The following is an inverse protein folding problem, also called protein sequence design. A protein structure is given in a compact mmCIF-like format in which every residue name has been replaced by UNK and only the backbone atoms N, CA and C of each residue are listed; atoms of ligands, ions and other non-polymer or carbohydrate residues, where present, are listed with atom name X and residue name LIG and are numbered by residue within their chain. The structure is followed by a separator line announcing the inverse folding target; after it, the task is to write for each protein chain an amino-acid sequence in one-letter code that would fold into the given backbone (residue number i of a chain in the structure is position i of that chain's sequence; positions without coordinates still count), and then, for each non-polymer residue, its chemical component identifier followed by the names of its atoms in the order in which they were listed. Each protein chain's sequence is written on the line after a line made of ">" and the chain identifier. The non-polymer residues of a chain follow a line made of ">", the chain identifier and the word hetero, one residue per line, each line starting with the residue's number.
data_IF_736797594117
#
_entry.id   IF_736797594117
#
_cell.length_a   1.000
_cell.length_b   1.000
_cell.length_c   1.000
_cell.angle_alpha   90.00
_cell.angle_beta   90.00
_cell.angle_gamma   90.00
#
_symmetry.space_group_name_H-M   'P 1'
#
loop_
_entity.id
_entity.type
_entity.pdbx_description
1 polymer ?
#
# COMPACT_ATOMS: atom_id res chain seq x y z
N UNK A 1 16.02 -20.56 12.09
CA UNK A 1 15.21 -21.94 12.42
C UNK A 1 14.31 -21.66 13.72
N UNK A 2 12.90 -21.24 13.18
CA UNK A 2 11.40 -21.44 14.56
C UNK A 2 11.77 -22.69 15.28
N UNK A 3 12.01 -23.00 16.66
CA UNK A 3 12.10 -23.84 17.42
C UNK A 3 10.81 -24.68 17.15
N UNK A 4 10.54 -25.55 16.67
CA UNK A 4 9.00 -26.56 16.45
C UNK A 4 8.04 -26.20 17.19
N UNK A 5 8.60 -26.00 18.11
CA UNK A 5 7.33 -25.20 19.40
C UNK A 5 6.54 -24.34 19.30
N UNK A 6 7.15 -23.26 18.68
CA UNK A 6 6.60 -21.74 18.40
C UNK A 6 5.74 -21.72 17.20
N UNK A 7 6.00 -22.73 16.07
CA UNK A 7 4.47 -22.41 14.81
C UNK A 7 3.79 -23.20 15.43
N UNK A 8 3.81 -24.45 16.20
CA UNK A 8 2.53 -25.28 16.87
C UNK A 8 1.53 -24.30 17.68
N UNK A 9 3.08 -22.99 18.51
CA UNK A 9 1.88 -22.25 19.16
C UNK A 9 1.33 -21.28 18.36
N UNK A 10 1.86 -20.76 17.74
CA UNK A 10 1.04 -19.97 16.41
C UNK A 10 -0.50 -20.74 16.28
N UNK A 11 -0.24 -21.50 15.31
CA UNK A 11 -1.32 -22.56 14.79
C UNK A 11 -2.21 -22.55 16.19
N UNK A 12 -2.35 -23.04 17.29
CA UNK A 12 -2.88 -23.58 18.14
C UNK A 12 -3.57 -22.29 18.86
N UNK A 13 -2.96 -21.04 18.97
CA UNK A 13 -3.92 -19.71 19.18
C UNK A 13 -4.61 -19.37 18.04
N UNK A 14 -4.36 -19.46 16.24
CA UNK A 14 -5.51 -18.84 15.37
C UNK A 14 -6.09 -20.14 16.04
N UNK A 15 -5.94 -21.39 16.16
CA UNK A 15 -7.40 -22.24 16.11
C UNK A 15 -8.21 -22.03 17.59
N UNK A 16 -7.67 -21.54 18.62
CA UNK A 16 -8.39 -20.92 19.89
C UNK A 16 -9.05 -19.77 19.21
N UNK A 17 -8.63 -19.03 18.96
CA UNK A 17 -9.34 -17.35 18.21
C UNK A 17 -10.57 -17.85 17.45
N UNK A 18 -10.68 -18.75 16.53
CA UNK A 18 -12.04 -19.23 16.19
C UNK A 18 -13.19 -19.53 17.21
N UNK A 19 -12.96 -20.10 18.39
CA UNK A 19 -13.28 -20.95 18.91
C UNK A 19 -13.60 -20.15 20.42
N UNK A 20 -12.88 -19.04 20.89
CA UNK A 20 -12.75 -18.27 21.83
C UNK A 20 -13.79 -18.14 22.79
N UNK A 21 -14.49 -17.56 23.63
CA UNK A 21 -15.86 -17.10 24.41
C UNK A 21 -15.31 -15.74 24.44
N UNK A 22 -15.78 -14.98 23.44
CA UNK A 22 -15.89 -13.05 23.71
C UNK A 22 -17.72 -13.18 24.06
N UNK A 23 -17.94 -11.48 24.18
CA UNK A 23 -18.78 -10.87 23.93
C UNK A 23 -19.82 -11.05 22.81
N UNK A 24 -20.84 -11.60 22.81
CA UNK A 24 -21.84 -11.64 21.29
C UNK A 24 -21.51 -11.63 20.24
N UNK A 25 -21.21 -9.70 20.49
CA UNK A 25 -20.94 -8.83 19.42
C UNK A 25 -20.44 -8.92 18.73
N UNK A 26 -18.97 -9.86 19.33
CA UNK A 26 -17.79 -10.17 18.50
C UNK A 26 -17.35 -11.91 17.96
N UNK A 27 -18.65 -12.80 18.17
CA UNK A 27 -18.44 -14.05 17.51
C UNK A 27 -18.11 -14.15 16.39
N UNK A 28 -18.90 -13.03 15.34
CA UNK A 28 -18.80 -13.52 14.11
C UNK A 28 -17.35 -12.83 13.51
N UNK A 29 -16.58 -12.02 14.26
CA UNK A 29 -14.97 -11.47 14.26
C UNK A 29 -14.31 -12.58 14.04
N UNK A 30 -14.44 -13.14 15.20
CA UNK A 30 -13.47 -14.49 15.37
C UNK A 30 -12.51 -14.99 14.35
N UNK A 31 -13.66 -15.51 13.11
CA UNK A 31 -13.32 -16.60 12.17
C UNK A 31 -12.49 -15.41 11.23
N UNK A 32 -13.05 -14.12 10.54
CA UNK A 32 -12.25 -13.04 9.70
C UNK A 32 -10.94 -13.07 10.28
N UNK A 33 -10.58 -12.60 11.68
CA UNK A 33 -9.37 -12.27 12.30
C UNK A 33 -8.66 -13.46 12.08
N UNK A 34 -9.20 -14.75 12.20
CA UNK A 34 -8.48 -16.22 12.60
C UNK A 34 -8.01 -16.26 10.87
N UNK A 35 -8.86 -16.12 9.76
CA UNK A 35 -8.33 -16.82 8.58
C UNK A 35 -7.53 -15.00 7.81
N UNK A 36 -7.39 -14.59 8.61
CA UNK A 36 -6.35 -13.44 8.13
C UNK A 36 -4.47 -13.95 8.57
N UNK A 37 -5.09 -14.23 10.08
CA UNK A 37 -3.70 -14.96 10.51
C UNK A 37 -3.36 -16.26 10.01
N UNK A 38 -3.84 -16.82 9.85
CA UNK A 38 -3.52 -17.98 9.02
C UNK A 38 -3.03 -17.61 7.27
N UNK A 39 -3.37 -16.90 6.64
CA UNK A 39 -2.91 -16.58 5.25
C UNK A 39 -1.54 -16.30 5.74
N UNK A 40 -1.58 -14.71 6.76
CA UNK A 40 0.18 -15.01 7.15
C UNK A 40 0.71 -15.89 8.13
N UNK A 41 0.46 -16.86 8.58
CA UNK A 41 1.27 -17.92 9.07
C UNK A 41 1.46 -19.06 7.35
N UNK A 42 0.64 -19.12 7.02
CA UNK A 42 0.99 -19.87 5.48
C UNK A 42 2.17 -19.20 4.46
N UNK A 43 1.99 -18.04 4.79
CA UNK A 43 3.06 -17.06 3.76
C UNK A 43 4.55 -16.72 4.51
N UNK A 44 4.45 -17.54 5.84
CA UNK A 44 6.04 -17.13 6.97
C UNK A 44 5.86 -15.78 7.45
N UNK A 45 5.28 -15.19 7.42
CA UNK A 45 5.04 -14.07 7.71
C UNK A 45 5.14 -13.73 9.67
N UNK A 46 4.16 -14.47 10.04
CA UNK A 46 4.76 -14.52 11.54
C UNK A 46 5.48 -14.66 12.69
N UNK A 47 6.21 -16.08 12.60
CA UNK A 47 7.05 -16.50 13.02
C UNK A 47 8.75 -15.77 13.20
N UNK A 48 9.05 -15.10 12.48
CA UNK A 48 9.54 -14.37 12.47
C UNK A 48 10.31 -13.21 13.31
N UNK A 49 8.63 -12.75 13.52
CA UNK A 49 8.40 -11.41 14.28
C UNK A 49 8.28 -11.74 15.80
N UNK A 50 7.47 -13.21 15.90
CA UNK A 50 6.27 -12.66 17.77
C UNK A 50 7.05 -13.66 18.63
N UNK A 51 7.97 -15.02 17.81
CA UNK A 51 8.39 -16.18 18.79
C UNK A 51 9.12 -15.94 19.99
N UNK A 52 9.71 -14.82 20.28
CA UNK A 52 10.08 -14.42 21.83
C UNK A 52 9.23 -13.88 22.54
N UNK A 53 7.74 -13.15 21.91
CA UNK A 53 6.86 -12.53 22.57
C UNK A 53 5.75 -13.23 23.00
N UNK A 54 5.40 -14.78 22.16
CA UNK A 54 4.23 -15.79 22.30
C UNK A 54 5.21 -16.41 23.21
N UNK A 55 6.20 -16.78 23.82
CA UNK A 55 6.95 -17.18 24.72
C UNK A 55 6.94 -16.23 26.03
N UNK A 56 7.60 -15.04 25.84
CA UNK A 56 7.37 -14.38 26.77
C UNK A 56 6.19 -13.63 27.26
N UNK A 57 5.02 -13.73 26.39
CA UNK A 57 3.48 -13.29 27.39
C UNK A 57 3.17 -14.52 27.97
N UNK A 58 3.60 -15.47 28.28
CA UNK A 58 3.99 -16.53 28.87
C UNK A 58 5.00 -16.33 30.17
N UNK A 59 5.45 -15.32 30.09
CA UNK A 59 6.73 -14.98 31.40
C UNK A 59 6.64 -13.67 31.89
N UNK A 60 6.29 -12.69 31.40
CA UNK A 60 5.77 -11.30 32.11
C UNK A 60 4.42 -10.89 32.48
N UNK A 61 3.43 -12.06 31.91
CA UNK A 61 2.55 -12.06 32.77
C UNK A 61 2.21 -12.98 33.74
N UNK A 62 3.51 -13.53 34.16
CA UNK A 62 3.61 -14.39 35.31
C UNK A 62 5.49 -14.11 36.04
N UNK A 63 5.08 -12.76 36.03
CA UNK A 63 5.84 -12.51 37.69
C UNK A 63 4.62 -12.72 38.23
N UNK A 64 4.53 -13.62 39.66
CA UNK A 64 3.88 -13.44 40.44
C UNK A 64 2.25 -14.21 40.32
N UNK A 65 2.07 -14.80 39.27
CA UNK A 65 0.36 -14.89 38.81
C UNK A 65 0.95 -16.25 38.20
N UNK A 66 0.10 -17.56 39.02
CA UNK A 66 -0.87 -18.66 38.38
C UNK A 66 -1.70 -17.96 37.97
N UNK A 67 -1.61 -17.98 36.49
CA UNK A 67 -2.97 -18.03 35.49
C UNK A 67 -3.48 -19.28 34.77
N UNK A 68 -4.65 -19.66 35.35
CA UNK A 68 -4.92 -21.01 34.61
C UNK A 68 -4.41 -20.70 32.87
N UNK A 69 -4.66 -22.22 32.30
CA UNK A 69 -4.00 -21.92 31.20
C UNK A 69 -4.68 -21.23 30.21
N UNK A 70 -6.38 -21.40 30.07
CA UNK A 70 -6.94 -20.92 29.40
C UNK A 70 -7.13 -19.23 29.42
N UNK A 71 -6.67 -18.36 30.34
CA UNK A 71 -6.20 -16.83 30.14
C UNK A 71 -5.62 -16.83 29.71
N UNK A 72 -4.35 -17.64 29.59
CA UNK A 72 -2.70 -17.48 28.56
C UNK A 72 -3.04 -17.45 27.27
N UNK A 73 -4.01 -18.41 26.90
CA UNK A 73 -4.51 -18.21 25.12
C UNK A 73 -5.06 -17.11 25.44
N UNK A 74 -6.04 -16.61 25.63
CA UNK A 74 -6.85 -15.14 25.61
C UNK A 74 -5.06 -14.07 25.54
N UNK A 75 -4.69 -13.89 26.46
CA UNK A 75 -3.52 -12.70 26.05
C UNK A 75 -2.60 -13.57 25.19
N UNK A 76 -2.43 -14.58 24.91
CA UNK A 76 -1.36 -14.94 23.35
C UNK A 76 -2.16 -14.74 22.11
N UNK A 77 -3.42 -14.67 21.51
CA UNK A 77 -4.31 -14.41 20.88
C UNK A 77 -3.81 -12.70 20.73
N UNK A 78 -4.35 -11.74 21.93
CA UNK A 78 -4.38 -10.20 21.64
C UNK A 78 -2.92 -10.04 21.40
N UNK A 79 -1.55 -10.75 22.08
CA UNK A 79 -0.96 -10.26 21.56
C UNK A 79 -0.36 -10.67 20.04
N UNK A 80 -0.72 -11.42 19.70
CA UNK A 80 -1.08 -12.06 18.20
C UNK A 80 -1.41 -11.05 17.33
N UNK A 81 -2.99 -10.62 17.62
CA UNK A 81 -3.61 -9.23 16.59
C UNK A 81 -3.14 -8.36 16.78
N UNK A 82 -2.52 -7.93 17.96
CA UNK A 82 -2.00 -6.80 17.64
C UNK A 82 -0.59 -6.68 17.01
N UNK A 83 0.19 -7.53 17.04
CA UNK A 83 1.71 -7.33 16.54
C UNK A 83 1.25 -7.63 15.14
N UNK A 84 0.60 -8.56 14.73
CA UNK A 84 0.51 -9.21 13.49
C UNK A 84 -0.40 -8.20 12.73
N UNK A 85 -1.30 -7.74 13.01
CA UNK A 85 -2.49 -6.68 11.84
C UNK A 85 -2.58 -5.53 12.80
N UNK A 86 -2.33 -5.13 13.78
CA UNK A 86 -2.49 -3.23 14.37
C UNK A 86 -1.02 -3.14 14.29
N UNK A 87 0.10 -3.43 13.58
CA UNK A 87 1.02 -2.83 13.81
C UNK A 87 1.70 -2.44 15.06
N UNK A 88 1.40 -3.08 15.94
CA UNK A 88 1.60 -2.64 17.79
C UNK A 88 3.35 -3.31 17.83
N UNK A 89 3.84 -2.82 18.18
CA UNK A 89 4.71 -3.62 18.98
C UNK A 89 5.27 -4.28 19.98
N UNK A 90 5.34 -6.23 19.42
CA UNK A 90 5.49 -7.15 20.38
C UNK A 90 5.83 -6.69 21.83
N UNK A 91 6.68 -6.03 22.39
CA UNK A 91 7.12 -5.73 23.91
C UNK A 91 6.12 -5.47 24.34
N UNK A 92 5.44 -3.87 23.23
CA UNK A 92 4.02 -3.01 23.97
C UNK A 92 2.61 -4.17 24.18
N UNK A 93 2.65 -4.84 22.76
CA UNK A 93 1.34 -6.07 23.28
C UNK A 93 1.25 -6.93 24.17
N UNK A 94 2.50 -7.34 24.62
CA UNK A 94 3.08 -8.30 25.78
C UNK A 94 2.71 -7.69 27.27
N UNK A 95 3.32 -6.78 27.31
CA UNK A 95 2.88 -5.39 28.50
C UNK A 95 1.63 -5.32 28.76
N UNK A 96 0.97 -4.80 27.59
CA UNK A 96 -0.23 -4.51 27.84
C UNK A 96 -1.40 -5.82 28.10
N UNK A 97 -1.03 -6.88 27.52
CA UNK A 97 -1.94 -8.17 27.89
C UNK A 97 -1.48 -8.46 28.65
N UNK A 98 -0.56 -8.37 29.25
CA UNK A 98 -0.10 -8.94 30.96
C UNK A 98 -0.91 -8.26 31.96
N UNK A 99 -0.93 -7.49 31.70
CA UNK A 99 -1.55 -6.42 32.69
C UNK A 99 -2.79 -6.13 32.81
N UNK A 100 -3.83 -7.13 31.72
CA UNK A 100 -5.15 -7.08 31.66
C UNK A 100 -5.24 -7.84 32.86
N UNK A 101 -6.89 -7.07 34.17
CA UNK A 101 -7.52 -8.41 34.56
C UNK A 101 -7.79 -9.46 33.89
N UNK A 102 -7.63 -10.75 34.93
CA UNK A 102 -7.73 -12.26 34.14
C UNK A 102 -9.45 -12.23 33.87
N UNK A 103 -10.05 -11.17 34.66
CA UNK A 103 -11.89 -11.28 34.46
C UNK A 103 -12.05 -10.62 32.91
N UNK A 104 -11.22 -9.34 32.28
CA UNK A 104 -10.96 -8.82 31.26
C UNK A 104 -11.05 -9.50 29.75
N UNK A 105 -9.68 -10.46 29.79
CA UNK A 105 -9.62 -10.80 29.22
C UNK A 105 -10.51 -11.12 27.99
N UNK A 106 -11.34 -11.30 27.94
CA UNK A 106 -12.39 -12.49 26.91
C UNK A 106 -13.21 -11.07 26.22
N UNK A 107 -13.17 -9.94 27.02
CA UNK A 107 -14.01 -8.37 26.61
C UNK A 107 -12.60 -7.85 25.78
N UNK A 108 -11.57 -8.05 26.31
CA UNK A 108 -10.44 -7.00 25.15
C UNK A 108 -10.23 -8.25 24.27
N UNK A 109 -10.08 -9.46 24.10
CA UNK A 109 -10.35 -10.46 22.67
C UNK A 109 -11.23 -9.55 22.21
N UNK A 110 -12.46 -9.67 22.41
CA UNK A 110 -13.47 -9.11 21.29
C UNK A 110 -13.43 -7.84 20.87
N UNK A 111 -12.82 -6.85 21.95
CA UNK A 111 -11.89 -5.36 21.47
C UNK A 111 -11.64 -5.51 20.14
N UNK A 112 -9.96 -6.49 20.29
CA UNK A 112 -8.93 -6.73 19.59
C UNK A 112 -9.64 -7.28 18.36
N UNK A 113 -10.37 -7.90 18.12
CA UNK A 113 -11.34 -8.19 17.25
C UNK A 113 -12.08 -7.22 16.46
N UNK A 114 -12.46 -6.47 16.84
CA UNK A 114 -13.30 -5.51 16.65
C UNK A 114 -12.19 -4.64 15.86
N UNK A 115 -11.64 -3.86 16.10
CA UNK A 115 -10.50 -3.00 15.99
C UNK A 115 -9.95 -3.42 14.66
N UNK A 116 -9.73 -5.12 14.30
CA UNK A 116 -9.44 -5.25 12.94
C UNK A 116 -10.33 -5.36 12.33
N UNK A 117 -11.30 -5.98 12.24
CA UNK A 117 -12.66 -6.13 11.25
C UNK A 117 -13.12 -4.63 10.99
N UNK A 118 -13.11 -3.68 11.96
CA UNK A 118 -13.74 -2.27 11.24
C UNK A 118 -12.20 -1.38 10.60
N UNK A 119 -11.05 -1.81 10.97
CA UNK A 119 -10.02 -1.46 9.73
C UNK A 119 -10.58 -1.63 8.87
N UNK A 120 -10.59 -3.47 8.26
CA UNK A 120 -11.04 -4.05 7.32
C UNK A 120 -12.26 -2.99 6.59
N UNK A 121 -12.98 -2.60 7.56
CA UNK A 121 -14.41 -2.42 7.06
C UNK A 121 -13.99 -0.67 5.94
N UNK A 122 -13.24 0.05 6.76
CA UNK A 122 -12.39 1.28 6.43
C UNK A 122 -11.49 1.23 5.32
N UNK A 123 -11.14 0.21 4.80
CA UNK A 123 -10.45 -0.24 3.80
C UNK A 123 -10.99 -0.15 3.12
N UNK A 124 -12.00 -1.19 3.11
CA UNK A 124 -13.04 -1.39 1.80
C UNK A 124 -13.76 -0.07 1.48
N UNK A 125 -13.97 0.98 2.56
CA UNK A 125 -14.88 2.11 2.53
C UNK A 125 -13.96 3.04 1.71
N UNK A 126 -12.87 3.12 2.16
CA UNK A 126 -11.70 3.77 1.81
C UNK A 126 -11.32 3.82 -0.19
N UNK A 127 -11.23 2.47 -0.14
CA UNK A 127 -10.81 1.92 -1.90
C UNK A 127 -11.97 1.95 -2.55
N UNK A 128 -13.37 1.77 -2.28
CA UNK A 128 -14.77 2.28 -2.99
C UNK A 128 -14.72 3.59 -2.95
N UNK A 129 -13.97 4.68 -2.21
CA UNK A 129 -14.18 6.00 -2.27
C UNK A 129 -12.68 6.14 -3.44
N UNK A 130 -12.23 5.59 -3.61
CA UNK A 130 -11.03 6.09 -3.93
C UNK A 130 -11.68 5.83 -5.43
N UNK A 131 -11.98 4.37 -6.00
CA UNK A 131 -12.47 4.16 -7.52
C UNK A 131 -13.54 5.01 -8.01
N UNK A 132 -14.81 5.37 -6.64
CA UNK A 132 -15.59 5.83 -7.09
C UNK A 132 -15.21 7.85 -7.47
N UNK A 133 -14.51 8.32 -6.44
CA UNK A 133 -14.17 9.35 -6.58
C UNK A 133 -13.02 9.64 -6.31
N UNK A 134 -11.84 9.20 -7.29
CA UNK A 134 -10.31 9.57 -6.39
C UNK A 134 -9.88 10.88 -5.94
N UNK A 135 -10.57 11.82 -6.95
CA UNK A 135 -10.14 13.32 -6.21
C UNK A 135 -10.48 13.85 -4.96
N UNK A 136 -11.91 13.34 -4.25
CA UNK A 136 -12.31 12.67 -3.25
C UNK A 136 -11.35 12.44 -1.98
N UNK A 137 -11.19 11.37 -2.78
CA UNK A 137 -10.16 10.60 -1.94
C UNK A 137 -8.81 11.62 -1.55
N UNK A 138 -7.82 11.43 -3.06
CA UNK A 138 -6.66 12.10 -2.83
C UNK A 138 -6.44 13.47 -2.37
N UNK A 139 -7.36 14.14 -1.84
CA UNK A 139 -7.89 15.66 -1.32
C UNK A 139 -8.02 15.29 0.33
N UNK A 140 -8.35 14.32 0.65
CA UNK A 140 -8.71 13.89 2.16
C UNK A 140 -7.76 12.93 2.95
N UNK A 141 -6.78 12.32 2.17
CA UNK A 141 -6.38 10.61 2.51
C UNK A 141 -5.26 10.89 1.68
N UNK A 142 -3.86 10.87 2.51
CA UNK A 142 -2.66 10.31 1.62
C UNK A 142 -2.68 8.95 1.17
N UNK A 143 -2.34 8.87 -0.06
CA UNK A 143 -1.52 7.41 -0.64
C UNK A 143 -0.21 7.60 -0.86
N UNK A 144 0.63 6.08 -0.66
CA UNK A 144 1.87 5.85 -1.11
C UNK A 144 1.42 5.00 -2.00
N UNK A 145 2.67 4.42 -2.84
CA UNK A 145 2.68 2.67 -3.92
C UNK A 145 4.32 2.91 -3.42
N UNK A 146 4.22 1.33 -3.36
CA UNK A 146 5.54 0.36 -3.10
C UNK A 146 5.75 -0.13 -4.81
N UNK A 147 6.70 -0.40 -5.31
CA UNK A 147 7.34 -0.71 -6.35
C UNK A 147 7.17 -2.80 -6.51
N UNK A 148 6.30 -2.57 -8.22
CA UNK A 148 6.73 -3.78 -8.40
C UNK A 148 7.95 -4.30 -9.52
N UNK A 149 8.40 -5.49 -9.73
CA UNK A 149 9.45 -5.54 -10.96
C UNK A 149 8.89 -4.91 -11.94
N UNK A 150 7.88 -4.74 -12.87
CA UNK A 150 7.26 -5.09 -14.13
C UNK A 150 5.80 -4.40 -14.48
N UNK A 151 5.83 -3.82 -15.81
CA UNK A 151 4.33 -3.67 -15.87
C UNK A 151 3.72 -4.58 -15.84
N UNK A 152 2.75 -4.77 -15.18
CA UNK A 152 1.75 -5.88 -15.18
C UNK A 152 0.81 -5.77 -14.17
N UNK A 153 -0.54 -6.61 -14.19
CA UNK A 153 -0.97 -6.77 -12.79
C UNK A 153 -0.90 -7.19 -11.88
N UNK A 154 -0.88 -7.04 -10.47
CA UNK A 154 -0.59 -7.47 -9.55
C UNK A 154 -1.79 -7.78 -8.23
N UNK A 155 -1.82 -8.43 -7.42
CA UNK A 155 -2.34 -8.37 -6.59
C UNK A 155 -1.65 -7.40 -5.40
N UNK A 156 -2.44 -6.54 -5.51
CA UNK A 156 -1.49 -5.47 -4.05
C UNK A 156 -2.17 -5.92 -3.07
N UNK A 157 -2.01 -5.18 -1.83
CA UNK A 157 -2.55 -5.19 -0.73
C UNK A 157 -2.53 -3.85 -0.49
N UNK A 158 -4.23 -3.27 -0.24
CA UNK A 158 -4.46 -1.99 0.36
C UNK A 158 -4.08 -1.68 2.14
N UNK A 159 -3.53 -1.38 2.66
CA UNK A 159 -3.89 -1.19 4.40
C UNK A 159 -3.50 0.30 4.77
N UNK A 160 -3.59 0.91 5.41
CA UNK A 160 -3.56 1.89 6.59
C UNK A 160 -2.30 1.74 7.24
N UNK A 161 -1.52 2.25 6.99
CA UNK A 161 0.13 2.72 8.02
C UNK A 161 -0.16 3.84 8.46
N UNK A 162 -0.38 3.74 9.96
CA UNK A 162 -1.16 4.10 11.28
C UNK A 162 0.07 5.01 11.57
N UNK A 163 1.23 4.88 11.41
CA UNK A 163 2.67 5.31 12.06
C UNK A 163 2.65 6.27 11.27
N UNK A 164 2.15 6.69 9.55
CA UNK A 164 2.95 7.96 8.52
C UNK A 164 1.23 8.33 8.30
N UNK A 165 0.25 7.73 8.60
CA UNK A 165 -1.05 8.32 8.58
C UNK A 165 -1.06 7.69 6.80
N UNK A 166 -1.06 7.28 6.59
CA UNK A 166 -1.16 7.01 5.15
C UNK A 166 -1.63 5.46 4.52
N UNK A 167 -2.56 5.82 3.28
CA UNK A 167 -3.36 4.46 2.52
C UNK A 167 -2.08 3.86 1.65
N UNK A 168 -1.47 2.79 1.67
CA UNK A 168 -0.83 2.47 1.05
C UNK A 168 -1.18 1.21 0.02
N UNK A 169 -0.47 1.11 -0.87
CA UNK A 169 -0.29 -0.11 -2.10
C UNK A 169 0.71 -0.82 -1.97
N UNK A 170 0.88 -1.85 -1.14
CA UNK A 170 2.44 -2.71 -2.11
C UNK A 170 1.97 -4.10 -2.47
N UNK A 171 2.84 -5.27 -2.72
CA UNK A 171 2.63 -6.23 -2.91
C UNK A 171 2.57 -6.45 -1.71
N UNK A 172 1.68 -8.44 -1.46
CA UNK A 172 1.43 -8.88 -0.38
C UNK A 172 2.73 -8.89 0.33
N UNK A 173 3.38 -9.71 -0.71
CA UNK A 173 4.66 -10.02 0.29
C UNK A 173 5.64 -9.08 1.04
N UNK A 174 5.59 -7.68 0.35
CA UNK A 174 5.96 -6.31 1.61
C UNK A 174 5.28 -5.90 2.12
N UNK A 175 3.80 -6.62 2.52
CA UNK A 175 2.81 -5.86 3.52
C UNK A 175 3.61 -6.00 4.97
N UNK A 176 4.28 -5.08 5.63
CA UNK A 176 4.37 -5.46 7.43
C UNK A 176 3.17 -6.54 8.15
N UNK A 177 3.38 -5.20 9.37
CA UNK A 177 2.32 -5.86 10.44
C UNK A 177 1.07 -5.52 10.63
N UNK A 178 0.48 -5.28 9.05
CA UNK A 178 -1.02 -4.34 8.75
C UNK A 178 -2.10 -5.53 8.18
N UNK A 179 -3.41 -5.14 9.34
CA UNK A 179 -4.97 -5.61 8.22
C UNK A 179 -5.13 -4.85 7.28
N UNK A 180 -5.50 -5.62 6.27
CA UNK A 180 -5.21 -5.07 4.57
C UNK A 180 -6.31 -5.97 3.92
N UNK A 181 -6.74 -5.66 2.88
CA UNK A 181 -7.25 -5.89 1.69
C UNK A 181 -6.70 -6.22 0.81
N UNK A 182 -7.04 -6.95 -0.58
CA UNK A 182 -6.05 -7.23 -1.80
C UNK A 182 -6.98 -6.46 -2.93
N UNK A 183 -6.45 -5.63 -3.84
CA UNK A 183 -7.07 -5.30 -4.82
C UNK A 183 -6.58 -5.37 -6.22
N UNK A 184 -6.84 -6.09 -6.76
CA UNK A 184 -5.98 -6.57 -8.33
C UNK A 184 -5.55 -4.66 -8.68
N UNK A 185 -4.46 -4.32 -9.66
CA UNK A 185 -3.67 -3.29 -9.87
C UNK A 185 -2.75 -3.51 -10.88
N UNK A 186 -3.21 -2.55 -11.68
CA UNK A 186 -1.75 -2.56 -12.84
C UNK A 186 -1.05 -1.61 -12.34
N UNK A 187 0.36 -2.25 -12.47
CA UNK A 187 1.82 -1.28 -11.62
C UNK A 187 2.20 -0.79 -13.39
N UNK A 188 2.80 0.21 -13.26
CA UNK A 188 3.89 0.90 -14.46
C UNK A 188 4.80 1.12 -14.18
N UNK A 189 5.92 0.07 -14.56
CA UNK A 189 7.44 0.43 -13.94
C UNK A 189 8.07 0.72 -14.57
N UNK A 190 9.23 1.70 -14.02
CA UNK A 190 10.12 2.58 -14.46
C UNK A 190 11.19 2.58 -15.33
N UNK A 191 11.42 2.96 -16.43
CA UNK A 191 12.44 3.04 -17.26
C UNK A 191 13.23 4.13 -17.69
N UNK A 192 14.62 3.96 -17.48
CA UNK A 192 15.32 5.33 -17.24
C UNK A 192 15.17 6.13 -18.51
N UNK A 193 15.38 7.19 -18.58
CA UNK A 193 15.48 8.19 -19.81
C UNK A 193 16.50 7.73 -20.89
N UNK A 194 18.03 7.78 -20.01
CA UNK A 194 19.15 7.05 -20.99
C UNK A 194 19.32 6.22 -21.78
N UNK A 195 17.76 5.11 -21.69
CA UNK A 195 18.19 3.94 -22.03
C UNK A 195 17.16 4.07 -22.95
N UNK A 196 16.34 5.12 -23.22
CA UNK A 196 15.32 4.89 -24.53
C UNK A 196 15.76 4.87 -26.09
N UNK A 197 15.49 4.25 -26.73
CA UNK A 197 16.50 4.20 -28.00
C UNK A 197 15.68 5.54 -28.57
N UNK A 198 17.20 6.23 -29.65
CA UNK A 198 16.68 7.14 -30.35
C UNK A 198 16.42 6.65 -31.74
N UNK A 199 15.61 7.16 -32.16
CA UNK A 199 15.34 7.22 -34.00
C UNK A 199 15.62 8.76 -34.47
N UNK A 200 16.68 8.76 -35.32
CA UNK A 200 16.64 9.83 -36.27
C UNK A 200 15.26 10.21 -36.83
N UNK A 201 15.29 11.80 -36.68
CA UNK A 201 14.26 12.26 -37.08
C UNK A 201 13.99 12.02 -38.76
N UNK A 202 13.60 11.80 -39.59
CA UNK A 202 13.25 12.15 -40.63
C UNK A 202 13.63 13.63 -41.32
N UNK A 203 14.58 13.95 -42.17
CA UNK A 203 15.61 15.31 -42.41
C UNK A 203 15.81 15.73 -41.14
N UNK A 204 15.36 17.14 -40.95
CA UNK A 204 16.13 17.94 -40.25
C UNK A 204 15.40 17.90 -38.85
N UNK A 205 14.32 16.65 -38.71
CA UNK A 205 14.12 16.86 -37.49
C UNK A 205 14.59 16.41 -36.29
N UNK A 206 14.19 16.46 -35.18
CA UNK A 206 14.93 16.30 -34.15
C UNK A 206 14.87 14.45 -33.83
N UNK A 207 15.69 13.72 -33.32
CA UNK A 207 15.45 12.57 -32.88
C UNK A 207 14.37 12.40 -31.90
N UNK A 208 13.78 11.19 -32.28
CA UNK A 208 12.51 11.10 -31.34
C UNK A 208 12.77 9.58 -30.67
N UNK A 209 12.58 9.42 -29.62
CA UNK A 209 12.72 9.15 -28.11
C UNK A 209 11.15 8.13 -28.26
N UNK A 210 11.63 7.00 -28.29
CA UNK A 210 10.92 5.65 -28.26
C UNK A 210 10.42 5.26 -27.28
N UNK A 211 9.92 5.74 -26.34
CA UNK A 211 9.28 4.91 -25.25
C UNK A 211 8.72 3.18 -25.20
N UNK A 212 9.22 2.28 -24.30
CA UNK A 212 8.19 1.29 -23.93
C UNK A 212 6.82 1.68 -23.04
N UNK A 213 5.56 1.58 -23.80
CA UNK A 213 4.73 2.15 -23.33
C UNK A 213 3.49 0.89 -22.79
N UNK A 214 3.01 0.31 -21.84
CA UNK A 214 2.06 -0.50 -21.74
C UNK A 214 0.97 0.00 -21.81
N UNK A 215 0.25 -1.50 -22.08
CA UNK A 215 -1.50 -1.57 -21.87
C UNK A 215 -1.96 -1.74 -20.92
N UNK A 216 -2.88 -0.84 -20.48
CA UNK A 216 -3.29 -0.86 -18.78
C UNK A 216 -4.37 -1.48 -19.17
N UNK A 217 -4.61 -2.79 -18.78
CA UNK A 217 -5.55 -4.07 -18.72
C UNK A 217 -5.31 -4.76 -17.35
N UNK A 218 -6.59 -5.54 -17.70
CA UNK A 218 -6.84 -6.46 -16.60
C UNK A 218 -7.15 -6.15 -15.19
N UNK A 219 -7.05 -4.41 -14.71
CA UNK A 219 -7.29 -4.27 -13.46
C UNK A 219 -8.21 -2.48 -13.61
N UNK A 220 -8.82 -2.13 -12.59
CA UNK A 220 -9.24 -1.04 -12.84
C UNK A 220 -8.73 0.45 -11.93
N UNK A 221 -7.53 -0.72 -11.40
CA UNK A 221 -6.47 0.51 -11.03
C UNK A 221 -5.05 0.45 -11.59
N UNK A 222 -4.50 1.49 -11.95
CA UNK A 222 -3.28 1.48 -12.31
C UNK A 222 -2.19 2.30 -11.39
N UNK A 223 -1.53 2.22 -11.12
CA UNK A 223 -0.19 2.81 -10.10
C UNK A 223 0.94 2.90 -10.44
N UNK A 224 1.48 4.42 -10.37
CA UNK A 224 3.22 4.22 -10.37
C UNK A 224 3.34 4.24 -9.20
N UNK A 225 4.84 3.92 -9.36
CA UNK A 225 5.28 4.23 -7.64
C UNK A 225 5.78 6.38 -7.84
N UNK A 226 6.44 6.68 -6.30
CA UNK A 226 6.59 7.74 -6.42
C UNK A 226 7.44 8.69 -7.02
N UNK A 227 6.87 9.47 -7.83
CA UNK A 227 7.71 10.74 -9.28
C UNK A 227 8.59 11.72 -8.49
N UNK A 228 9.68 11.51 -8.33
CA UNK A 228 10.92 12.15 -7.94
C UNK A 228 11.90 13.12 -8.85
N UNK A 229 10.46 13.56 -9.71
CA UNK A 229 11.49 14.09 -11.20
C UNK A 229 11.14 13.09 -12.33
N UNK A 230 10.25 11.85 -12.41
CA UNK A 230 9.99 11.13 -13.22
C UNK A 230 8.57 11.97 -14.28
N UNK A 231 8.43 11.34 -14.95
CA UNK A 231 7.36 11.81 -15.98
C UNK A 231 6.42 10.41 -16.31
N UNK A 232 5.22 10.80 -16.36
CA UNK A 232 4.21 9.75 -17.28
C UNK A 232 3.95 10.29 -18.57
N UNK A 233 4.75 9.65 -19.64
CA UNK A 233 4.14 9.43 -21.08
C UNK A 233 2.56 8.52 -20.59
N UNK A 234 1.69 9.01 -21.73
CA UNK A 234 0.69 8.78 -21.56
C UNK A 234 -0.43 8.81 -23.04
N UNK A 235 -1.17 7.92 -23.72
CA UNK A 235 -1.91 7.82 -24.76
C UNK A 235 -3.39 7.47 -24.08
N UNK A 236 -4.58 8.39 -24.03
CA UNK A 236 -5.91 7.65 -23.64
C UNK A 236 -7.22 8.49 -24.67
N UNK A 237 -7.48 7.20 -24.72
CA UNK A 237 -8.30 7.19 -25.47
C UNK A 237 -9.95 6.12 -25.06
N UNK A 238 -10.72 7.45 -24.23
CA UNK A 238 -11.48 6.31 -23.31
C UNK A 238 -11.38 5.12 -22.76
N UNK A 239 -11.65 3.62 -23.03
CA UNK A 239 -11.33 2.43 -22.72
C UNK A 239 -10.20 2.09 -22.62
N UNK A 240 -8.97 2.54 -23.36
CA UNK A 240 -7.41 2.14 -23.95
C UNK A 240 -6.63 3.24 -23.24
N UNK A 241 -5.76 3.08 -22.25
CA UNK A 241 -5.06 3.42 -21.74
C UNK A 241 -3.53 2.73 -22.02
N UNK A 242 -2.73 3.88 -22.54
CA UNK A 242 -0.83 3.12 -22.53
C UNK A 242 -0.23 3.92 -21.64
N UNK A 243 0.56 3.13 -21.02
CA UNK A 243 1.33 4.36 -20.30
C UNK A 243 2.46 3.65 -20.12
N UNK A 244 3.61 4.33 -19.59
CA UNK A 244 4.62 4.46 -19.12
C UNK A 244 5.56 5.35 -17.78
N UNK A 245 6.36 4.85 -17.15
CA UNK A 245 6.68 5.71 -16.28
C UNK A 245 8.73 6.30 -16.77
N UNK A 246 9.17 7.03 -16.74
CA UNK A 246 10.32 7.44 -17.48
C UNK A 246 10.83 8.25 -16.47
N UNK A 247 12.25 7.87 -15.63
CA UNK A 247 13.00 8.04 -14.88
C UNK A 247 14.11 9.46 -15.53
N UNK A 248 14.22 10.42 -14.91
CA UNK A 248 15.63 11.14 -15.61
C UNK A 248 16.71 10.52 -15.16
N UNK A 249 17.68 10.90 -16.49
CA UNK A 249 19.24 10.79 -16.03
C UNK A 249 20.06 12.15 -16.27
N UNK A 250 19.04 13.07 -15.96
CA UNK A 250 19.63 14.29 -15.46
C UNK A 250 18.47 15.39 -14.78
N UNK A 251 18.47 16.63 -15.53
CA UNK A 251 17.54 17.59 -15.22
C UNK A 251 16.30 16.82 -15.65
N UNK A 252 15.06 16.92 -15.03
CA UNK A 252 13.83 16.39 -14.81
C UNK A 252 13.13 17.09 -15.76
N UNK A 253 13.04 18.08 -15.91
CA UNK A 253 12.48 19.42 -17.02
C UNK A 253 13.02 19.59 -18.19
N UNK A 254 14.19 18.96 -18.04
CA UNK A 254 14.69 19.43 -19.50
C UNK A 254 14.59 17.77 -20.07
N UNK A 255 14.34 16.39 -19.57
CA UNK A 255 13.78 15.20 -19.86
C UNK A 255 11.85 15.46 -20.51
N UNK A 256 11.29 16.28 -19.60
CA UNK A 256 9.87 16.64 -19.50
C UNK A 256 9.67 16.91 -20.69
N UNK A 257 10.23 18.43 -20.79
CA UNK A 257 10.34 18.73 -22.16
C UNK A 257 10.65 18.28 -23.59
N UNK A 258 11.40 17.10 -23.04
CA UNK A 258 12.07 16.58 -24.74
C UNK A 258 10.73 15.64 -24.68
N UNK A 259 10.04 14.75 -23.81
CA UNK A 259 9.71 13.91 -23.83
C UNK A 259 8.57 14.21 -24.80
N UNK A 260 7.71 15.35 -24.31
CA UNK A 260 6.74 16.39 -24.75
C UNK A 260 6.75 16.84 -26.42
N UNK A 261 8.17 17.09 -27.20
CA UNK A 261 8.34 17.39 -27.95
C UNK A 261 8.58 16.26 -29.23
N UNK A 262 9.05 15.32 -28.22
CA UNK A 262 9.91 14.32 -29.07
C UNK A 262 10.03 13.03 -29.02
N UNK A 263 9.11 12.74 -28.13
CA UNK A 263 8.48 11.36 -27.45
C UNK A 263 7.56 10.25 -28.30
N UNK A 264 7.55 9.21 -28.20
CA UNK A 264 6.53 8.51 -28.59
C UNK A 264 6.05 7.13 -27.73
N UNK A 265 4.86 6.47 -27.99
CA UNK A 265 4.76 5.00 -27.04
C UNK A 265 5.04 4.34 -28.22
N UNK A 266 5.63 3.49 -28.17
CA UNK A 266 5.60 2.14 -29.04
C UNK A 266 4.37 1.67 -29.11
N UNK A 267 3.29 1.56 -28.61
CA UNK A 267 2.26 1.17 -28.93
C UNK A 267 1.09 1.73 -29.42
N UNK A 268 1.57 3.17 -29.05
CA UNK A 268 0.37 4.45 -29.51
C UNK A 268 1.22 5.45 -29.42
N UNK A 269 1.59 5.66 -30.91
CA UNK A 269 2.88 7.00 -31.48
C UNK A 269 2.31 8.05 -30.97
N UNK A 270 0.66 8.48 -30.99
CA UNK A 270 0.49 9.74 -30.99
C UNK A 270 0.03 10.29 -29.29
N UNK A 271 0.74 10.14 -28.32
CA UNK A 271 0.77 10.55 -27.16
C UNK A 271 -0.56 11.26 -26.75
N UNK A 272 -1.18 11.91 -25.78
CA UNK A 272 -2.00 12.66 -25.15
C UNK A 272 -1.79 14.09 -24.39
N UNK A 273 -0.49 12.68 -23.74
CA UNK A 273 0.01 13.78 -22.93
C UNK A 273 0.76 13.58 -21.93
N UNK A 274 2.44 14.01 -21.47
CA UNK A 274 3.41 13.61 -20.57
C UNK A 274 3.04 14.41 -19.25
N UNK A 275 2.76 13.65 -17.92
CA UNK A 275 2.49 14.74 -16.54
C UNK A 275 4.20 14.18 -16.20
N UNK A 276 4.50 15.27 -16.08
CA UNK A 276 5.97 15.26 -15.43
C UNK A 276 6.42 16.72 -14.28
N UNK A 277 7.58 16.24 -14.28
CA UNK A 277 7.98 17.86 -13.26
C UNK A 277 8.35 19.02 -14.36
N UNK A 278 8.02 20.30 -13.77
CA UNK A 278 8.42 21.67 -14.69
C UNK A 278 8.90 22.12 -13.61
N UNK A 279 10.22 23.12 -13.91
CA UNK A 279 10.31 24.07 -12.73
C UNK A 279 9.71 25.67 -13.16
N UNK A 280 8.98 26.21 -12.50
CA UNK A 280 8.07 25.75 -10.95
C UNK A 280 6.99 25.14 -11.56
N UNK A 281 5.50 24.90 -10.53
CA UNK A 281 4.40 24.44 -10.90
C UNK A 281 3.49 25.29 -12.10
N UNK A 282 3.81 25.56 -13.21
CA UNK A 282 3.00 26.12 -13.99
C UNK A 282 1.44 25.79 -14.44
N UNK A 283 0.65 26.25 -14.47
CA UNK A 283 -1.11 26.62 -14.42
C UNK A 283 -1.50 25.36 -15.36
N UNK A 284 -0.70 24.21 -15.50
CA UNK A 284 -1.19 22.94 -16.22
C UNK A 284 -0.96 22.05 -15.50
N UNK A 285 -2.47 21.06 -15.61
CA UNK A 285 -2.61 20.09 -14.95
C UNK A 285 -1.49 18.97 -15.50
N UNK A 286 -0.74 18.82 -16.40
CA UNK A 286 0.22 18.01 -16.87
C UNK A 286 1.43 18.08 -15.95
N UNK A 287 1.49 19.33 -14.99
CA UNK A 287 2.80 19.35 -14.33
C UNK A 287 2.64 19.55 -13.28
N UNK A 288 3.87 19.31 -12.25
CA UNK A 288 3.86 18.84 -10.59
C UNK A 288 5.51 19.27 -10.30
N UNK A 289 5.49 20.48 -8.87
CA UNK A 289 6.46 20.06 -8.69
C UNK A 289 6.99 19.51 -8.07
N UNK A 290 8.66 19.14 -8.28
CA UNK A 290 9.59 18.62 -7.45
C UNK A 290 9.87 18.84 -6.25
N UNK A 291 10.40 19.86 -5.78
CA UNK A 291 11.40 20.32 -5.14
C UNK A 291 10.64 20.73 -4.36
N UNK A 292 11.05 20.15 -2.53
CA UNK A 292 10.67 19.32 -1.55
C UNK A 292 9.03 18.86 -1.60
N UNK A 293 9.00 18.02 -3.10
CA UNK A 293 7.66 17.73 -2.52
C UNK A 293 7.87 15.81 -3.43
N UNK A 294 6.89 14.93 -2.95
CA UNK A 294 7.04 13.75 -3.36
C UNK A 294 4.94 13.66 -4.38
N UNK A 295 5.25 13.12 -5.24
CA UNK A 295 4.47 13.24 -6.13
C UNK A 295 3.81 11.77 -6.66
N UNK A 296 2.70 11.63 -6.66
CA UNK A 296 1.60 10.13 -7.23
C UNK A 296 1.22 10.35 -7.87
N UNK A 297 1.03 9.51 -8.99
CA UNK A 297 -0.26 9.29 -9.99
C UNK A 297 -0.36 7.97 -9.70
N UNK A 298 -1.76 8.10 -10.02
CA UNK A 298 -3.12 6.78 -10.01
C UNK A 298 -3.75 6.91 -11.32
N UNK A 299 -3.87 5.98 -12.09
CA UNK A 299 -5.19 5.38 -13.21
C UNK A 299 -6.25 5.03 -12.73
N UNK A 300 -7.68 5.55 -12.62
CA UNK A 300 -8.66 4.86 -12.38
C UNK A 300 -9.94 4.44 -13.31
N UNK A 301 -10.40 3.67 -13.62
CA UNK A 301 -11.32 3.56 -14.33
C UNK A 301 -12.42 3.44 -13.97
N UNK A 302 -13.24 4.69 -14.71
CA UNK A 302 -14.57 5.29 -14.26
C UNK A 302 -15.64 5.00 -15.31
N UNK A 303 -16.84 4.57 -15.51
CA UNK A 303 -17.34 4.09 -16.13
C UNK A 303 -17.24 3.32 -17.60
N UNK A 304 -16.07 2.60 -17.63
CA UNK A 304 -15.37 2.68 -18.70
C UNK A 304 -14.49 2.97 -19.62
N UNK A 305 -14.05 4.35 -18.84
CA UNK A 305 -13.10 5.03 -19.20
C UNK A 305 -11.75 5.67 -18.61
N UNK A 306 -10.78 5.62 -18.76
CA UNK A 306 -9.78 5.67 -18.06
C UNK A 306 -9.45 7.26 -17.60
N UNK A 307 -9.02 7.28 -16.26
CA UNK A 307 -8.91 9.17 -15.59
C UNK A 307 -7.22 8.79 -15.00
N UNK A 308 -6.50 10.03 -15.26
CA UNK A 308 -5.44 9.53 -14.04
C UNK A 308 -5.61 11.56 -13.00
N UNK A 309 -5.67 10.78 -11.99
CA UNK A 309 -5.04 11.28 -11.37
C UNK A 309 -3.78 11.94 -10.31
N UNK A 310 -3.49 13.13 -9.99
CA UNK A 310 -1.91 12.88 -8.66
C UNK A 310 -2.24 13.19 -7.39
N UNK A 311 -1.54 13.49 -6.64
CA UNK A 311 -1.36 13.78 -5.57
C UNK A 311 0.27 14.55 -5.31
N UNK A 312 0.31 15.70 -4.60
CA UNK A 312 1.64 16.26 -4.14
C UNK A 312 1.35 16.49 -2.66
N UNK A 313 2.41 15.78 -2.12
CA UNK A 313 2.92 15.95 -0.93
C UNK A 313 4.55 16.31 -0.68
N UNK A 314 4.44 17.14 0.73
CA UNK A 314 5.73 17.77 0.98
C UNK A 314 6.92 16.38 0.99
N UNK A 315 8.07 16.71 0.11
CA UNK A 315 9.02 15.65 0.84
C UNK A 315 9.02 16.20 2.89
N UNK A 316 8.95 15.09 3.47
CA UNK A 316 8.81 15.25 4.88
C UNK A 316 9.71 15.81 5.91
N UNK A 317 9.44 16.28 6.60
CA UNK A 317 9.58 17.23 7.65
C UNK A 317 9.57 16.49 8.89
N UNK A 318 10.93 15.63 9.11
CA UNK A 318 11.08 14.45 10.10
C UNK A 318 10.77 13.26 9.88
N UNK A 319 10.63 12.68 10.64
CA UNK A 319 9.49 11.06 10.81
C UNK A 319 8.86 11.04 10.51
N UNK A 320 8.17 11.51 9.93
CA UNK A 320 6.78 11.05 9.65
C UNK A 320 6.25 11.74 7.75
N UNK A 321 5.53 11.07 7.68
CA UNK A 321 5.47 11.24 5.80
C UNK A 321 4.53 12.23 5.87
N UNK A 322 4.31 13.50 5.41
CA UNK A 322 3.31 14.80 5.06
C UNK A 322 2.12 14.38 4.99
N UNK A 323 1.21 15.15 5.23
CA UNK A 323 0.05 14.96 5.00
C UNK A 323 -0.26 15.54 3.21
N UNK A 324 -0.96 14.75 2.94
CA UNK A 324 -1.68 15.81 0.86
C UNK A 324 -1.87 17.23 1.32
N UNK A 325 -0.80 17.59 0.43
CA UNK A 325 -1.38 19.32 0.15
C UNK A 325 -1.98 19.44 -1.04
N UNK A 326 -2.08 18.79 -1.98
CA UNK A 326 -2.59 19.11 -3.12
C UNK A 326 -2.94 17.72 -4.17
N UNK A 327 -4.42 17.49 -4.79
CA UNK A 327 -4.36 16.45 -5.39
C UNK A 327 -5.39 16.97 -6.96
N UNK A 328 -5.19 16.51 -7.54
CA UNK A 328 -6.00 17.30 -8.90
C UNK A 328 -6.25 15.80 -9.85
N UNK A 329 -7.09 15.42 -10.92
CA UNK A 329 -7.40 15.39 -12.35
C UNK A 329 -6.11 15.74 -13.31
N UNK A 330 -5.55 14.51 -13.98
CA UNK A 330 -4.41 15.37 -14.98
C UNK A 330 -5.38 15.42 -15.84
N UNK A 331 -6.25 14.84 -16.39
CA UNK A 331 -7.14 14.78 -18.00
C UNK A 331 -8.34 14.57 -17.99
#
# INVERSE_FOLDING_TARGET
>A
MAKKDDAVRISDTIAFIRTATVPNAHLPKRKIVADMLQDREQANKIADNISPAMSQGSNYAIIGRESVQEVRHYRRAIILIKSVLLNIDRNDSARDAGLLPDANVAAELGNVLAMVTNCVDDLTTKLALLKAQPLQFLLHHSLQVVTAPMSQTYDYAFYYDSLNQVYTFCLEDAVGSYAYIVERVFQVHVQKYAALPTVAGQGNAAAVRTISGAVVNGADLMVTTQLTGCAIPFHLNGATLVAAHVQPAGKAEDMTADLRANGRLTMAPNMTGVFGATAPKGNSVLNYQKDGFYNYCIGVRIGGSWNLYAQQRPKAYGNHVGAALDAWRIT
#
